data_IF_876456169126
#
_entry.id   IF_876456169126
#
_cell.length_a   1.000
_cell.length_b   1.000
_cell.length_c   1.000
_cell.angle_alpha   90.00
_cell.angle_beta   90.00
_cell.angle_gamma   90.00
#
_symmetry.space_group_name_H-M   'P 1'
#
loop_
_entity.id
_entity.type
_entity.pdbx_description
1 polymer ?
#
# COMPACT_ATOMS: atom_id res chain seq x y z
N UNK A 1 -54.28 -36.49 -26.88
CA UNK A 1 -53.53 -37.46 -25.62
C UNK A 1 -51.98 -36.86 -26.41
N UNK A 2 -51.25 -36.94 -25.35
CA UNK A 2 -49.99 -36.70 -25.06
C UNK A 2 -49.33 -36.38 -24.28
N UNK A 3 -48.17 -36.48 -23.52
CA UNK A 3 -48.28 -36.14 -22.15
C UNK A 3 -46.53 -35.46 -22.28
N UNK A 4 -47.13 -33.92 -21.79
CA UNK A 4 -45.40 -33.28 -21.96
C UNK A 4 -44.62 -33.89 -20.60
N UNK A 5 -43.43 -34.37 -20.53
CA UNK A 5 -42.17 -34.91 -19.39
C UNK A 5 -41.74 -33.44 -19.45
N UNK A 6 -41.93 -32.97 -18.37
CA UNK A 6 -40.85 -32.03 -17.43
C UNK A 6 -39.55 -32.74 -17.26
N UNK A 7 -38.58 -31.97 -17.54
CA UNK A 7 -37.43 -32.14 -17.07
C UNK A 7 -36.96 -31.17 -15.77
N UNK A 8 -36.60 -31.77 -14.84
CA UNK A 8 -36.33 -30.91 -13.28
C UNK A 8 -34.93 -30.61 -13.44
N UNK A 9 -34.50 -28.89 -13.67
CA UNK A 9 -33.61 -28.41 -13.89
C UNK A 9 -32.57 -28.66 -12.26
N UNK A 10 -31.69 -29.28 -12.01
CA UNK A 10 -31.12 -28.96 -10.69
C UNK A 10 -30.15 -27.94 -10.52
N UNK A 11 -30.72 -27.38 -9.88
CA UNK A 11 -30.07 -25.93 -9.63
C UNK A 11 -29.07 -26.40 -8.46
N UNK A 12 -27.79 -26.55 -8.65
CA UNK A 12 -27.03 -26.78 -7.72
C UNK A 12 -25.95 -25.49 -7.04
N UNK A 13 -26.59 -25.64 -5.73
CA UNK A 13 -26.13 -24.53 -5.42
C UNK A 13 -24.54 -24.02 -4.75
N UNK A 14 -24.33 -22.99 -5.52
CA UNK A 14 -23.08 -22.28 -5.24
C UNK A 14 -23.06 -21.70 -3.93
N UNK A 15 -22.39 -22.87 -2.56
CA UNK A 15 -21.98 -22.63 -1.38
C UNK A 15 -20.72 -21.47 -1.55
N UNK A 16 -21.51 -20.47 -1.06
CA UNK A 16 -20.44 -19.16 -1.33
C UNK A 16 -19.72 -19.17 0.13
N UNK A 17 -17.89 -19.48 -0.24
CA UNK A 17 -17.13 -19.35 0.85
C UNK A 17 -17.84 -17.98 1.59
N UNK A 18 -17.65 -17.65 2.86
CA UNK A 18 -18.31 -16.73 3.63
C UNK A 18 -16.99 -16.52 4.05
N UNK A 19 -16.39 -15.14 3.18
CA UNK A 19 -15.05 -14.76 3.85
C UNK A 19 -15.27 -14.67 5.15
N UNK A 20 -14.25 -14.88 6.30
CA UNK A 20 -14.23 -14.12 7.59
C UNK A 20 -14.07 -12.99 7.25
N UNK A 21 -14.39 -11.92 8.18
CA UNK A 21 -14.33 -10.52 8.25
C UNK A 21 -13.13 -10.72 8.99
N UNK A 22 -11.96 -9.77 8.33
CA UNK A 22 -10.49 -9.52 8.95
C UNK A 22 -10.88 -9.02 10.22
N UNK A 23 -10.68 -8.81 11.32
CA UNK A 23 -10.68 -8.74 12.66
C UNK A 23 -9.97 -7.18 12.43
N UNK A 24 -10.40 -6.08 12.75
CA UNK A 24 -10.34 -4.95 12.84
C UNK A 24 -9.23 -5.13 14.34
N UNK A 25 -7.53 -4.44 13.68
CA UNK A 25 -6.80 -4.54 14.62
C UNK A 25 -6.85 -2.92 15.04
N UNK A 26 -6.73 -2.20 16.45
CA UNK A 26 -6.51 -0.89 17.12
C UNK A 26 -5.05 -0.80 17.43
N UNK A 27 -4.58 -0.20 16.63
CA UNK A 27 -3.34 -0.01 16.78
C UNK A 27 -3.21 1.64 16.58
N UNK A 28 -3.24 2.42 17.94
CA UNK A 28 -3.12 4.11 17.83
C UNK A 28 -2.16 4.50 17.16
N UNK A 29 -1.03 4.01 17.25
CA UNK A 29 0.50 4.85 17.34
C UNK A 29 1.14 3.69 16.29
N UNK A 30 1.48 4.29 14.56
CA UNK A 30 2.78 3.25 13.50
C UNK A 30 3.53 3.70 13.58
N UNK A 31 3.98 3.30 12.75
CA UNK A 31 4.90 3.10 11.31
C UNK A 31 4.97 3.42 10.22
N UNK A 32 5.12 4.15 9.50
CA UNK A 32 5.18 4.79 7.96
C UNK A 32 6.20 4.51 7.22
N UNK A 33 6.25 3.36 6.16
CA UNK A 33 7.29 3.03 5.65
C UNK A 33 7.55 3.71 4.06
N UNK A 34 7.45 4.74 3.66
CA UNK A 34 7.59 5.13 2.20
C UNK A 34 9.28 4.80 1.27
N UNK A 35 8.87 4.11 0.26
CA UNK A 35 10.18 3.45 -0.69
C UNK A 35 9.40 3.99 -1.77
N UNK A 36 10.40 4.84 -1.86
CA UNK A 36 10.39 5.81 -3.74
C UNK A 36 11.38 5.37 -4.65
N UNK A 37 11.30 4.58 -5.38
CA UNK A 37 12.26 4.16 -6.43
C UNK A 37 11.86 5.26 -7.58
N UNK A 38 12.83 5.74 -8.32
CA UNK A 38 12.67 6.31 -9.71
C UNK A 38 11.44 5.19 -10.59
N UNK A 39 10.93 4.08 -10.31
CA UNK A 39 10.14 3.45 -11.08
C UNK A 39 8.59 3.40 -10.03
N UNK A 40 8.54 3.70 -9.34
CA UNK A 40 7.57 3.05 -8.21
C UNK A 40 7.26 3.77 -6.89
N UNK A 41 6.64 3.99 -6.00
CA UNK A 41 6.19 4.49 -4.46
C UNK A 41 5.15 3.44 -3.80
N UNK A 42 6.19 2.88 -3.21
CA UNK A 42 5.35 2.38 -2.19
C UNK A 42 5.29 2.40 -0.80
N UNK A 43 3.71 2.83 0.35
CA UNK A 43 3.91 3.11 1.07
C UNK A 43 3.21 1.98 1.80
N UNK A 44 3.99 1.26 3.39
CA UNK A 44 3.58 0.74 3.76
C UNK A 44 3.05 1.21 5.25
N UNK A 45 2.65 0.92 6.25
CA UNK A 45 1.64 1.11 7.55
C UNK A 45 2.02 -0.05 8.29
N UNK A 46 2.57 0.15 9.16
CA UNK A 46 3.12 -1.39 10.48
C UNK A 46 2.95 -0.07 11.90
N UNK A 47 2.07 -1.70 12.69
CA UNK A 47 2.64 -1.44 13.86
C UNK A 47 3.22 -0.87 14.61
N UNK A 48 4.00 -0.93 15.74
CA UNK A 48 5.47 -0.51 16.29
C UNK A 48 5.98 -2.09 16.23
N UNK A 49 5.14 -3.23 16.48
CA UNK A 49 6.34 -4.56 16.58
C UNK A 49 6.42 -4.70 15.04
N UNK A 50 6.26 -4.06 14.30
CA UNK A 50 6.39 -4.49 12.35
C UNK A 50 5.64 -5.13 11.67
N UNK A 51 4.14 -5.43 12.37
CA UNK A 51 3.44 -5.74 11.84
C UNK A 51 2.54 -5.13 10.58
N UNK A 52 2.33 -5.61 9.47
CA UNK A 52 1.87 -4.60 8.32
C UNK A 52 0.25 -4.59 8.91
N UNK A 53 -0.10 -3.12 8.66
CA UNK A 53 -1.82 -2.85 9.12
C UNK A 53 -1.90 -2.84 7.43
N UNK A 54 -1.65 -1.98 7.24
CA UNK A 54 -2.03 -1.24 5.35
C UNK A 54 -0.93 -1.04 4.35
N UNK A 55 -0.95 -1.64 3.22
CA UNK A 55 0.22 -0.88 2.14
C UNK A 55 -0.83 -0.56 0.84
N UNK A 56 -0.43 0.53 0.36
CA UNK A 56 -0.58 0.52 -1.04
C UNK A 56 0.44 0.78 -1.85
N UNK A 57 0.56 0.54 -3.05
CA UNK A 57 1.73 1.20 -4.26
C UNK A 57 0.88 1.77 -5.39
N UNK A 58 1.78 2.78 -6.14
CA UNK A 58 1.21 3.29 -7.14
C UNK A 58 0.98 2.77 -7.83
N UNK A 59 1.72 1.00 -8.45
CA UNK A 59 1.33 -0.36 -9.40
C UNK A 59 -0.34 -0.64 -8.68
N UNK A 60 -0.49 -0.42 -7.47
CA UNK A 60 -1.60 -1.49 -6.81
C UNK A 60 -2.94 -0.13 -7.15
N UNK A 61 -2.74 0.98 -7.60
CA UNK A 61 -3.83 1.51 -7.83
C UNK A 61 -4.23 1.88 -8.89
N UNK A 62 -3.59 1.29 -9.65
CA UNK A 62 -4.03 0.65 -11.24
C UNK A 62 -3.06 1.77 -12.23
N UNK A 63 -1.76 2.73 -11.61
CA UNK A 63 -1.38 3.15 -12.38
C UNK A 63 -0.09 2.19 -13.25
N UNK A 64 0.56 3.04 -14.57
CA UNK A 64 1.34 1.86 -15.25
C UNK A 64 2.16 2.44 -16.21
N UNK A 65 3.34 1.49 -16.25
CA UNK A 65 4.80 1.90 -17.06
C UNK A 65 5.45 3.76 -15.70
N UNK A 66 5.77 4.60 -17.20
CA UNK A 66 6.22 5.86 -16.24
C UNK A 66 5.09 6.80 -15.13
N UNK A 67 3.67 6.37 -15.61
CA UNK A 67 2.85 7.14 -14.13
C UNK A 67 2.68 6.72 -13.10
N UNK A 68 3.87 5.19 -12.68
CA UNK A 68 3.93 5.05 -11.56
C UNK A 68 5.27 5.94 -10.63
N UNK A 69 5.68 6.44 -11.31
CA UNK A 69 6.94 7.26 -10.38
C UNK A 69 6.03 8.91 -10.33
N UNK A 70 4.83 9.02 -11.02
CA UNK A 70 4.73 10.72 -10.74
C UNK A 70 4.53 10.46 -9.15
N UNK A 71 4.82 12.46 -8.96
CA UNK A 71 4.35 12.36 -7.49
C UNK A 71 3.23 12.26 -7.05
N UNK A 72 1.90 13.18 -7.96
CA UNK A 72 0.42 12.20 -7.92
C UNK A 72 0.42 10.65 -7.48
N UNK A 73 1.08 9.70 -7.91
CA UNK A 73 0.32 8.55 -8.00
C UNK A 73 1.20 8.23 -6.53
N UNK A 74 2.61 8.40 -5.94
CA UNK A 74 2.35 8.52 -4.52
C UNK A 74 1.37 9.20 -3.66
N UNK A 75 1.16 10.37 -3.99
CA UNK A 75 0.26 11.07 -3.28
C UNK A 75 -1.18 10.30 -2.77
N UNK A 76 -1.38 9.59 -4.17
CA UNK A 76 -3.06 8.71 -3.80
C UNK A 76 -2.38 6.95 -3.28
N UNK A 77 -1.43 6.80 -3.85
CA UNK A 77 -0.60 5.59 -2.59
C UNK A 77 -0.98 5.91 -1.43
N UNK A 78 -0.17 7.07 -0.68
CA UNK A 78 -0.52 7.41 0.76
C UNK A 78 -1.62 7.74 1.02
N UNK A 79 -2.40 8.36 0.37
CA UNK A 79 -3.82 8.83 1.14
C UNK A 79 -4.60 7.23 1.26
N UNK A 80 -5.00 6.49 0.25
CA UNK A 80 -5.23 5.21 0.29
C UNK A 80 -4.85 4.41 1.37
N UNK A 81 -3.87 4.69 1.95
CA UNK A 81 -2.69 3.56 2.49
C UNK A 81 -3.35 4.18 4.39
N UNK A 82 -3.25 5.19 4.26
CA UNK A 82 -3.75 6.25 5.83
C UNK A 82 -5.25 5.87 5.96
N UNK A 83 -5.66 5.95 4.62
CA UNK A 83 -7.73 5.77 5.17
C UNK A 83 -7.38 4.38 5.48
N UNK A 84 -6.97 3.50 4.90
CA UNK A 84 -6.55 2.12 5.38
C UNK A 84 -6.68 1.78 6.96
N UNK A 85 -5.43 2.42 7.38
CA UNK A 85 -4.67 2.59 8.78
C UNK A 85 -5.83 3.31 9.81
N UNK A 86 -6.59 4.23 9.51
CA UNK A 86 -7.27 4.63 10.04
C UNK A 86 -8.37 3.75 10.25
N UNK A 87 -9.17 3.14 9.37
CA UNK A 87 -10.60 2.31 9.92
C UNK A 87 -9.98 1.31 10.78
N UNK A 88 -8.58 0.94 11.01
CA UNK A 88 -7.43 0.32 12.02
C UNK A 88 -7.39 0.92 13.14
N UNK A 89 -8.12 1.93 13.73
CA UNK A 89 -7.82 3.08 14.53
C UNK A 89 -6.80 3.96 14.51
N UNK A 90 -5.35 4.04 13.97
CA UNK A 90 -4.53 4.92 13.57
C UNK A 90 -4.54 6.15 13.65
N UNK A 91 -4.03 6.82 14.74
CA UNK A 91 -4.06 7.90 14.86
C UNK A 91 -2.71 9.16 14.55
N UNK A 92 -1.28 8.20 15.28
CA UNK A 92 -0.57 9.05 15.43
C UNK A 92 0.58 8.13 14.54
N UNK A 93 2.03 8.56 13.67
CA UNK A 93 2.80 7.81 12.81
C UNK A 93 3.97 8.38 13.09
N UNK A 94 5.23 7.42 12.86
CA UNK A 94 6.72 8.03 12.55
C UNK A 94 6.86 7.83 11.19
N UNK A 95 7.24 7.90 10.36
CA UNK A 95 7.32 8.18 9.22
C UNK A 95 8.80 7.99 8.76
N UNK A 96 9.50 7.19 8.02
CA UNK A 96 10.76 6.40 7.81
C UNK A 96 10.48 6.65 5.56
N UNK A 97 11.62 7.11 5.55
CA UNK A 97 11.65 7.60 3.98
C UNK A 97 12.60 6.84 3.32
N UNK A 98 12.48 6.06 2.11
CA UNK A 98 13.73 5.94 1.81
C UNK A 98 13.83 5.72 0.04
N UNK A 99 15.16 5.75 -0.53
CA UNK A 99 15.00 6.20 -1.85
C UNK A 99 14.99 7.16 -2.38
N UNK A 100 15.24 7.34 -3.56
CA UNK A 100 15.86 8.56 -4.16
C UNK A 100 14.45 9.06 -5.19
N UNK A 101 13.50 8.44 -5.30
CA UNK A 101 12.15 8.59 -6.48
C UNK A 101 11.50 10.28 -6.33
N UNK A 102 10.85 10.59 -7.05
CA UNK A 102 9.75 11.91 -6.76
C UNK A 102 8.81 11.95 -6.04
N UNK A 103 8.42 10.74 -5.93
CA UNK A 103 6.95 10.60 -4.87
C UNK A 103 7.43 10.59 -3.44
N UNK A 104 8.77 10.82 -2.96
CA UNK A 104 8.95 11.20 -1.18
C UNK A 104 8.25 12.18 -0.43
N UNK A 105 8.06 13.45 -1.06
CA UNK A 105 7.64 14.59 0.03
C UNK A 105 6.18 14.69 -0.27
N UNK A 106 5.75 14.13 -1.77
CA UNK A 106 4.12 14.23 -2.04
C UNK A 106 3.45 12.79 -1.31
N UNK A 107 4.34 11.83 -1.12
CA UNK A 107 3.85 10.51 -0.01
C UNK A 107 3.72 11.53 1.55
N UNK A 108 4.55 12.03 1.98
CA UNK A 108 4.21 12.18 3.23
C UNK A 108 3.37 13.70 3.64
N UNK A 109 3.37 14.56 2.83
CA UNK A 109 2.10 15.48 3.09
C UNK A 109 0.88 14.87 2.24
N UNK A 110 0.56 13.80 2.06
CA UNK A 110 -0.80 13.38 1.81
C UNK A 110 -0.94 12.58 2.81
N UNK A 111 -0.07 11.71 3.59
CA UNK A 111 -0.17 11.10 5.13
C UNK A 111 -0.69 12.20 6.35
N UNK A 112 -0.34 13.22 6.11
CA UNK A 112 -0.67 14.60 6.67
C UNK A 112 -2.07 15.11 6.46
N UNK A 113 -2.23 15.19 5.21
CA UNK A 113 -3.80 15.40 4.54
C UNK A 113 -4.70 14.56 4.66
N UNK A 114 -4.43 13.26 5.10
CA UNK A 114 -5.34 12.32 5.16
C UNK A 114 -5.89 12.02 6.73
N UNK A 115 -4.96 13.03 7.77
CA UNK A 115 -5.84 13.42 9.07
C UNK A 115 -4.68 12.35 9.55
N UNK A 116 -3.52 11.84 9.39
CA UNK A 116 -3.09 11.11 10.64
C UNK A 116 -1.78 12.63 10.71
N UNK A 117 -1.88 12.10 12.60
CA UNK A 117 -0.82 12.92 13.00
C UNK A 117 0.72 12.23 12.71
N UNK A 118 1.57 13.25 11.92
CA UNK A 118 3.08 12.93 11.64
C UNK A 118 3.67 13.74 13.05
N UNK A 119 4.38 12.63 13.74
CA UNK A 119 5.41 13.07 15.16
C UNK A 119 6.44 13.26 14.58
N UNK A 120 7.21 12.20 13.77
CA UNK A 120 8.96 12.60 12.74
C UNK A 120 8.69 12.07 11.42
N UNK A 121 9.99 12.44 10.91
CA UNK A 121 10.11 12.04 9.90
C UNK A 121 11.79 11.82 9.51
N UNK A 122 12.00 10.45 9.39
CA UNK A 122 13.48 10.08 9.11
C UNK A 122 13.77 9.88 7.78
N UNK A 123 14.38 10.30 6.93
CA UNK A 123 14.98 9.69 5.93
C UNK A 123 16.28 7.97 6.37
N UNK A 124 15.71 7.17 5.94
CA UNK A 124 16.57 5.85 6.43
C UNK A 124 17.23 5.40 5.10
N UNK A 125 17.44 5.96 3.64
CA UNK A 125 17.85 5.57 2.83
C UNK A 125 19.39 4.84 2.70
N UNK A 126 19.28 3.37 2.48
CA UNK A 126 20.60 2.96 3.13
C UNK A 126 22.00 3.27 2.02
N UNK A 127 22.93 3.29 2.66
CA UNK A 127 23.57 4.31 2.35
C UNK A 127 25.40 2.80 2.88
N UNK A 128 26.13 2.45 1.57
CA UNK A 128 27.06 1.53 1.72
C UNK A 128 28.24 1.80 2.41
N UNK A 129 28.92 1.21 3.35
CA UNK A 129 30.10 1.51 3.28
C UNK A 129 31.45 0.34 2.45
N UNK A 130 31.35 1.21 1.22
CA UNK A 130 31.99 0.76 -0.14
C UNK A 130 31.23 -0.70 0.08
N UNK A 131 30.07 -1.18 0.26
CA UNK A 131 29.91 -2.14 -0.06
C UNK A 131 30.10 -3.34 -1.42
N UNK A 132 29.19 -3.80 -2.02
CA UNK A 132 29.35 -4.89 -3.43
C UNK A 132 29.68 -3.98 -4.95
N UNK A 133 30.26 -4.27 -5.79
CA UNK A 133 30.52 -3.23 -6.98
C UNK A 133 28.91 -3.18 -7.77
N UNK A 134 28.73 -2.05 -7.91
CA UNK A 134 27.61 -1.69 -8.58
C UNK A 134 27.27 -2.71 -10.15
N UNK A 135 26.04 -3.01 -10.52
CA UNK A 135 26.09 -3.55 -12.13
C UNK A 135 26.47 -2.45 -12.98
N UNK A 136 27.26 -3.34 -14.28
CA UNK A 136 26.98 -2.26 -15.98
C UNK A 136 26.06 -1.58 -15.88
N UNK A 137 26.66 -0.44 -16.50
CA UNK A 137 25.68 0.75 -17.10
C UNK A 137 24.82 0.13 -18.18
N UNK A 138 23.65 0.43 -18.12
CA UNK A 138 22.96 -0.21 -19.19
C UNK A 138 23.27 0.07 -20.48
N UNK A 139 22.95 -0.82 -21.50
CA UNK A 139 23.32 -0.12 -23.14
C UNK A 139 21.81 0.13 -23.54
N UNK A 140 21.96 1.26 -23.83
CA UNK A 140 20.59 1.39 -24.42
C UNK A 140 20.64 1.78 -25.99
#
# INVERSE_FOLDING_TARGET
MAKAAGSAADKKGKTGKKFKKKERKHVPHGLVHVQASFNNTIVTITDQAGNTVSWKSSGSLGFRGSRKDTPFAAQQAAANAANQARDHGMRSVDVKVSGPGSGRESAVRALASSGLDVRSIRDVTPVPHNGCRPPKRRRV
#
